data_IF_343270624833
#
_entry.id   IF_343270624833
#
_cell.length_a   1.000
_cell.length_b   1.000
_cell.length_c   1.000
_cell.angle_alpha   90.00
_cell.angle_beta   90.00
_cell.angle_gamma   90.00
#
_symmetry.space_group_name_H-M   'P 1'
#
loop_
_entity.id
_entity.type
_entity.pdbx_description
1 polymer ?
#
# COMPACT_ATOMS: atom_id res chain seq x y z
N UNK A 1 1.17 1.13 2.60
CA UNK A 1 1.62 -0.47 2.96
C UNK A 1 0.43 -0.81 3.95
N UNK A 2 -0.41 -1.85 4.08
CA UNK A 2 -1.76 -1.94 4.96
C UNK A 2 -0.94 -2.46 5.70
N UNK A 3 -0.89 -2.63 7.49
CA UNK A 3 -1.56 -2.97 8.46
C UNK A 3 -2.39 -3.73 9.09
N UNK A 4 -2.20 -4.47 9.99
CA UNK A 4 -3.24 -5.43 10.38
C UNK A 4 -4.24 -4.53 10.89
N UNK A 5 -4.13 -3.23 11.39
CA UNK A 5 -5.33 -2.39 12.29
C UNK A 5 -6.05 -1.75 11.39
N UNK A 6 -5.42 -1.78 9.78
CA UNK A 6 -5.91 -0.43 9.08
C UNK A 6 -6.68 -1.88 8.02
N UNK A 7 -7.13 -3.12 8.13
CA UNK A 7 -7.64 -4.05 7.63
C UNK A 7 -9.00 -3.64 7.06
N UNK A 8 -9.73 -3.32 8.20
CA UNK A 8 -11.08 -3.40 7.82
C UNK A 8 -11.63 -1.36 6.93
N UNK A 9 -10.49 -0.72 7.26
CA UNK A 9 -10.75 0.80 6.32
C UNK A 9 -10.07 0.48 4.88
N UNK A 10 -9.81 -0.45 5.07
CA UNK A 10 -9.22 -0.67 3.38
C UNK A 10 -9.96 -1.64 2.78
N UNK A 11 -10.43 -2.66 3.26
CA UNK A 11 -11.47 -3.43 2.93
C UNK A 11 -13.03 -2.49 2.60
N UNK A 12 -13.23 -1.52 3.20
CA UNK A 12 -14.27 -0.67 2.89
C UNK A 12 -14.20 0.40 1.92
N UNK A 13 -13.02 0.53 1.65
CA UNK A 13 -12.67 1.39 0.64
C UNK A 13 -12.68 0.39 -0.86
N UNK A 14 -13.22 -0.84 -0.52
CA UNK A 14 -13.29 -1.46 -2.06
C UNK A 14 -15.01 -1.96 -2.41
N UNK A 15 -15.89 -0.56 -1.68
CA UNK A 15 -17.45 -0.43 -1.84
C UNK A 15 -17.21 0.43 -3.33
N UNK A 16 -18.37 -0.02 -3.95
CA UNK A 16 -18.36 0.24 -5.34
C UNK A 16 -19.35 1.67 -4.96
N UNK A 17 -18.91 3.04 -5.43
CA UNK A 17 -19.06 4.24 -5.17
C UNK A 17 -19.53 5.13 -6.53
N UNK A 18 -20.10 6.45 -6.19
CA UNK A 18 -19.77 7.54 -7.18
C UNK A 18 -18.77 7.97 -7.79
N UNK A 19 -18.17 8.55 -8.92
CA UNK A 19 -17.52 8.84 -9.20
C UNK A 19 -16.50 9.94 -8.53
N UNK A 20 -17.44 10.89 -7.99
CA UNK A 20 -17.32 12.10 -7.30
C UNK A 20 -17.40 12.24 -5.56
N UNK A 21 -17.27 10.83 -5.09
CA UNK A 21 -17.67 9.84 -3.55
C UNK A 21 -16.11 9.87 -3.69
N UNK A 22 -15.41 10.86 -2.61
CA UNK A 22 -14.22 10.39 -2.15
C UNK A 22 -14.44 8.84 -0.81
N UNK A 23 -13.86 7.70 -0.84
CA UNK A 23 -14.04 6.68 -0.22
C UNK A 23 -12.92 6.87 0.90
N UNK A 24 -11.80 8.15 1.29
CA UNK A 24 -12.05 8.48 2.18
C UNK A 24 -12.21 8.79 3.24
N UNK A 25 -13.16 9.85 2.78
CA UNK A 25 -13.73 10.74 3.07
C UNK A 25 -15.00 9.64 3.93
N UNK A 26 -15.81 8.94 3.03
CA UNK A 26 -16.80 8.34 3.88
C UNK A 26 -16.50 7.10 4.71
N UNK A 27 -15.40 6.68 4.47
CA UNK A 27 -15.01 5.38 6.25
C UNK A 27 -13.77 6.50 6.63
N UNK A 28 -14.18 7.64 6.49
CA UNK A 28 -13.17 8.40 7.69
C UNK A 28 -12.04 8.18 7.47
N UNK A 29 -11.09 7.77 6.56
CA UNK A 29 -9.44 7.45 6.32
C UNK A 29 -8.80 8.53 6.29
N UNK A 30 -7.96 9.09 7.35
CA UNK A 30 -7.23 10.19 7.27
C UNK A 30 -6.08 10.03 6.49
N UNK A 31 -5.94 11.26 5.92
CA UNK A 31 -4.65 11.50 4.75
C UNK A 31 -3.88 13.10 5.50
N UNK A 32 -2.71 13.04 4.51
CA UNK A 32 -1.82 13.60 4.95
C UNK A 32 -0.94 14.00 3.41
N UNK A 33 -0.96 15.49 2.85
CA UNK A 33 0.41 15.70 2.07
C UNK A 33 1.78 15.63 2.37
N UNK A 34 2.59 14.63 2.45
CA UNK A 34 3.91 14.73 2.62
C UNK A 34 5.09 15.04 1.52
N UNK A 35 4.70 14.86 0.12
CA UNK A 35 5.21 14.77 -1.27
C UNK A 35 4.80 16.12 -2.21
N UNK A 36 5.48 16.51 -2.00
CA UNK A 36 4.55 17.98 -3.25
C UNK A 36 4.80 17.35 -4.74
N UNK A 37 3.33 18.04 -5.03
CA UNK A 37 2.62 17.28 -6.66
C UNK A 37 2.44 15.77 -6.21
N UNK A 38 2.34 15.38 -5.53
CA UNK A 38 1.67 14.16 -5.43
C UNK A 38 0.10 13.95 -4.64
N UNK A 39 -0.23 12.87 -4.77
CA UNK A 39 -1.58 12.72 -4.40
C UNK A 39 -1.73 12.69 -2.58
N UNK A 40 -2.21 12.50 -1.65
CA UNK A 40 -2.14 12.35 -0.53
C UNK A 40 -1.92 11.00 0.02
N UNK A 41 -0.92 10.78 0.96
CA UNK A 41 -0.45 9.66 1.07
C UNK A 41 -1.90 8.98 2.89
N UNK A 42 -2.41 8.17 3.05
CA UNK A 42 -3.03 7.67 4.43
C UNK A 42 -2.10 7.50 5.61
N UNK A 43 -2.84 8.81 6.42
CA UNK A 43 -1.89 9.24 7.76
C UNK A 43 -1.81 8.14 8.63
N UNK A 44 -0.43 7.81 9.02
CA UNK A 44 0.15 6.73 9.86
C UNK A 44 0.66 5.30 9.46
N UNK A 45 0.51 5.10 8.15
CA UNK A 45 0.84 4.14 7.09
C UNK A 45 2.69 3.66 7.63
N UNK A 46 2.66 2.55 7.66
CA UNK A 46 4.24 1.90 7.51
C UNK A 46 5.24 2.48 6.38
N UNK A 47 4.77 2.70 5.25
CA UNK A 47 5.31 3.20 3.89
C UNK A 47 3.64 3.52 3.30
N UNK A 48 4.46 4.30 2.03
CA UNK A 48 4.13 4.78 0.67
C UNK A 48 4.72 5.59 -0.56
N UNK A 49 4.57 5.10 -1.61
CA UNK A 49 5.13 5.22 -2.65
C UNK A 49 4.06 6.12 -3.59
N UNK A 50 5.58 7.47 -3.85
CA UNK A 50 5.33 8.20 -4.55
C UNK A 50 5.64 8.52 -6.43
N UNK A 51 4.73 7.85 -6.83
CA UNK A 51 5.30 7.57 -7.71
C UNK A 51 4.91 8.29 -9.61
N UNK A 52 5.17 8.21 -10.65
CA UNK A 52 5.32 8.89 -11.91
C UNK A 52 3.89 8.03 -12.39
N UNK A 53 3.18 8.14 -12.74
CA UNK A 53 3.01 7.21 -14.24
C UNK A 53 3.67 7.17 -15.64
N UNK A 54 4.16 6.27 -15.71
CA UNK A 54 5.01 5.54 -17.26
C UNK A 54 4.15 5.12 -18.15
N UNK A 55 3.47 3.95 -18.14
CA UNK A 55 2.96 3.71 -19.20
C UNK A 55 1.41 2.74 -18.58
N UNK A 56 0.16 2.61 -19.54
CA UNK A 56 -0.70 1.18 -19.62
C UNK A 56 -0.05 0.39 -20.56
N UNK A 57 -0.17 -1.13 -19.86
CA UNK A 57 0.16 -1.88 -21.12
C UNK A 57 -1.15 -2.77 -21.49
N UNK A 58 -1.40 -2.35 -23.00
CA UNK A 58 -2.32 -2.89 -23.39
C UNK A 58 -2.54 -4.78 -23.04
N UNK A 59 -3.38 -5.52 -23.03
CA UNK A 59 -3.05 -6.96 -22.98
C UNK A 59 -3.81 -7.55 -24.25
N UNK A 60 -4.46 -6.81 -24.86
CA UNK A 60 -5.16 -7.26 -26.49
C UNK A 60 -6.49 -7.75 -25.84
N UNK A 61 -7.34 -7.28 -25.11
CA UNK A 61 -8.56 -8.14 -24.88
C UNK A 61 -8.76 -7.98 -23.09
N UNK A 62 -9.52 -7.98 -22.50
CA UNK A 62 -10.71 -8.29 -20.84
C UNK A 62 -10.16 -6.43 -20.39
N UNK A 63 -10.95 -6.46 -19.00
CA UNK A 63 -10.73 -5.30 -18.45
C UNK A 63 -9.81 -4.79 -17.45
N UNK A 64 -8.64 -5.35 -17.95
CA UNK A 64 -8.02 -5.05 -16.94
C UNK A 64 -7.31 -4.74 -17.11
N UNK A 65 -6.39 -3.48 -16.66
CA UNK A 65 -5.35 -2.79 -17.50
C UNK A 65 -4.48 -2.29 -16.25
N UNK A 66 -3.07 -3.06 -16.34
CA UNK A 66 -2.20 -2.95 -15.80
C UNK A 66 -1.20 -1.98 -15.88
N UNK A 67 -0.68 -1.33 -15.19
CA UNK A 67 -0.50 0.24 -14.69
C UNK A 67 1.10 -0.32 -14.39
N UNK A 68 2.39 0.65 -14.74
CA UNK A 68 3.89 0.16 -15.10
C UNK A 68 4.03 2.09 -14.44
N UNK A 69 4.29 2.20 -12.97
CA UNK A 69 4.71 3.51 -12.16
C UNK A 69 5.97 3.46 -11.91
N UNK A 70 6.39 4.51 -11.99
CA UNK A 70 8.00 4.82 -11.71
C UNK A 70 8.34 5.60 -10.26
N UNK A 71 8.84 5.07 -9.25
CA UNK A 71 9.13 5.47 -7.68
C UNK A 71 9.65 6.20 -7.52
N UNK A 72 9.43 7.42 -7.63
CA UNK A 72 10.03 8.51 -7.30
C UNK A 72 10.69 9.18 -5.71
N UNK A 73 9.83 8.53 -4.98
CA UNK A 73 10.04 8.88 -3.53
C UNK A 73 9.15 7.50 -2.89
N UNK A 74 10.14 7.02 -1.62
CA UNK A 74 9.10 6.60 -0.68
C UNK A 74 9.24 6.92 0.76
N UNK A 75 8.25 6.82 0.86
CA UNK A 75 7.53 7.25 2.45
C UNK A 75 7.92 6.25 3.54
N UNK A 76 8.52 6.45 4.39
CA UNK A 76 8.53 4.85 5.63
C UNK A 76 8.64 5.99 7.09
N UNK A 77 7.85 5.09 7.90
CA UNK A 77 7.16 5.69 9.20
C UNK A 77 8.70 5.11 9.83
N UNK A 78 9.24 5.97 10.73
CA UNK A 78 10.92 5.82 11.27
C UNK A 78 10.11 4.69 12.98
N UNK A 79 8.90 4.63 13.03
CA UNK A 79 8.47 3.41 13.98
C UNK A 79 8.51 2.32 13.60
N UNK A 80 8.79 2.22 11.82
CA UNK A 80 8.79 0.38 11.43
C UNK A 80 10.59 0.27 11.12
N UNK A 81 11.34 1.40 10.89
CA UNK A 81 12.59 0.82 10.59
C UNK A 81 13.29 0.03 11.84
N UNK A 82 13.55 -1.01 11.49
CA UNK A 82 14.90 -1.92 12.17
C UNK A 82 16.13 -1.63 12.28
N UNK A 83 16.25 -1.53 10.68
CA UNK A 83 17.96 -1.32 10.66
C UNK A 83 18.38 0.36 9.64
N UNK A 84 18.47 1.55 10.17
CA UNK A 84 18.29 2.64 9.49
C UNK A 84 19.80 2.26 8.03
N UNK A 85 21.17 1.73 8.54
CA UNK A 85 21.85 1.74 7.43
C UNK A 85 21.41 0.71 6.01
N UNK A 86 20.35 -0.25 6.65
CA UNK A 86 20.27 -1.24 5.79
C UNK A 86 18.47 -0.79 5.64
N UNK A 87 17.93 0.29 5.81
CA UNK A 87 16.35 0.51 5.61
C UNK A 87 15.52 -0.74 5.68
N UNK A 88 15.61 -1.65 6.73
CA UNK A 88 15.07 -2.94 7.26
C UNK A 88 13.67 -2.14 7.51
N UNK A 89 12.69 -3.08 7.17
CA UNK A 89 11.17 -2.18 7.58
C UNK A 89 10.46 -3.21 8.57
N UNK A 90 10.22 -3.52 9.57
CA UNK A 90 9.04 -4.54 9.96
C UNK A 90 7.88 -4.04 10.49
N UNK A 91 6.81 -4.51 10.06
CA UNK A 91 5.37 -4.04 10.81
C UNK A 91 4.60 -5.88 10.05
N UNK A 92 3.16 -5.47 10.46
CA UNK A 92 2.74 -6.72 10.67
C UNK A 92 1.70 -6.31 9.14
N UNK A 93 2.03 -6.96 7.89
CA UNK A 93 1.06 -6.55 6.64
C UNK A 93 0.17 -7.64 6.78
N UNK A 94 -1.12 -7.22 5.79
CA UNK A 94 -1.84 -7.76 5.64
C UNK A 94 -2.05 -7.89 3.96
N UNK A 95 -1.97 -9.48 4.14
CA UNK A 95 -2.20 -10.79 2.56
C UNK A 95 -3.15 -10.72 1.99
N UNK A 96 -3.46 -10.64 0.95
CA UNK A 96 -5.08 -11.21 -0.18
C UNK A 96 -4.78 -12.23 -0.25
N UNK A 97 -5.75 -13.44 0.17
CA UNK A 97 -6.21 -14.95 -0.31
C UNK A 97 -7.53 -15.04 -0.83
N UNK A 98 -7.47 -15.03 -2.05
CA UNK A 98 -8.81 -14.79 -2.92
C UNK A 98 -9.87 -14.34 -2.47
N UNK A 99 -10.80 -14.34 -1.59
CA UNK A 99 -11.84 -13.45 -0.97
C UNK A 99 -11.36 -12.85 0.23
N UNK A 100 -10.89 -13.63 0.82
CA UNK A 100 -10.53 -13.33 2.41
C UNK A 100 -8.96 -12.93 2.18
N UNK A 101 -8.57 -12.69 3.69
CA UNK A 101 -6.78 -11.76 4.01
C UNK A 101 -6.49 -12.85 5.25
N UNK A 102 -5.21 -12.51 5.08
CA UNK A 102 -4.01 -13.62 6.22
C UNK A 102 -3.86 -12.20 6.75
N UNK A 103 -3.24 -12.82 7.96
CA UNK A 103 -2.32 -11.82 8.89
C UNK A 103 -0.79 -13.07 8.60
N UNK A 104 0.63 -12.05 8.25
CA UNK A 104 1.65 -13.02 8.36
C UNK A 104 2.31 -13.76 9.02
N UNK A 105 2.08 -12.86 10.38
CA UNK A 105 2.25 -13.79 12.04
C UNK A 105 3.83 -13.53 11.98
N UNK A 106 4.34 -14.89 12.09
CA UNK A 106 5.78 -14.81 12.63
C UNK A 106 6.83 -14.92 10.91
N UNK A 107 7.85 -13.91 10.79
CA UNK A 107 8.46 -13.90 9.81
C UNK A 107 9.57 -15.13 10.27
N UNK A 108 10.24 -15.80 9.18
CA UNK A 108 10.77 -17.26 9.26
C UNK A 108 12.45 -16.84 8.31
N UNK A 109 13.65 -17.18 8.59
CA UNK A 109 15.04 -16.74 8.33
C UNK A 109 15.09 -17.62 6.91
N UNK A 110 15.36 -17.12 6.04
CA UNK A 110 15.78 -17.62 4.60
C UNK A 110 16.87 -19.06 4.98
N UNK A 111 16.56 -20.20 4.36
CA UNK A 111 17.10 -21.22 4.77
C UNK A 111 18.60 -21.12 4.16
N UNK A 112 19.98 -21.47 4.93
CA UNK A 112 20.95 -21.65 4.35
C UNK A 112 21.56 -22.51 3.42
N UNK A 113 22.31 -21.98 2.23
CA UNK A 113 22.85 -22.65 1.34
C UNK A 113 23.94 -23.45 1.86
N UNK A 114 23.55 -24.95 1.52
CA UNK A 114 24.76 -25.29 1.86
C UNK A 114 26.28 -25.46 1.68
#
# INVERSE_FOLDING_TARGET
>A
MVQESDLEKMHFSSKELDKELSEAQLFSIETQSISDGYPPMIKGVPSAYFCDFNQEIDLGGGSTIPLVLNVQEIYVNDNVITDKERISINFDPVARMGKSYAFLGEEIPAPTIP
#
